data_IF_380248104025
#
_entry.id   IF_380248104025
#
_cell.length_a   1.000
_cell.length_b   1.000
_cell.length_c   1.000
_cell.angle_alpha   90.00
_cell.angle_beta   90.00
_cell.angle_gamma   90.00
#
_symmetry.space_group_name_H-M   'P 1'
#
loop_
_entity.id
_entity.type
_entity.pdbx_description
1 polymer ?
#
# COMPACT_ATOMS: atom_id res chain seq x y z
N UNK A 1 17.69 -30.92 -24.44
CA UNK A 1 16.30 -29.74 -24.92
C UNK A 1 14.87 -30.06 -23.98
N UNK A 2 14.14 -31.10 -23.97
CA UNK A 2 12.87 -30.83 -23.32
C UNK A 2 12.83 -30.45 -21.57
N UNK A 3 13.82 -30.52 -21.04
CA UNK A 3 14.01 -29.99 -19.41
C UNK A 3 13.84 -28.35 -19.89
N UNK A 4 14.76 -27.58 -20.70
CA UNK A 4 14.76 -26.29 -20.92
C UNK A 4 13.44 -25.34 -21.60
N UNK A 5 13.27 -26.58 -22.16
CA UNK A 5 11.11 -25.96 -22.82
C UNK A 5 10.20 -25.95 -21.97
N UNK A 6 10.69 -26.83 -20.72
CA UNK A 6 9.93 -27.03 -19.86
C UNK A 6 9.91 -26.09 -18.31
N UNK A 7 11.07 -25.78 -18.20
CA UNK A 7 11.38 -24.40 -17.32
C UNK A 7 11.02 -23.05 -18.34
N UNK A 8 10.92 -22.95 -19.61
CA UNK A 8 10.56 -21.74 -20.07
C UNK A 8 9.09 -21.58 -19.76
N UNK A 9 8.28 -22.58 -20.52
CA UNK A 9 7.32 -23.03 -20.19
C UNK A 9 6.43 -22.39 -18.69
N UNK A 10 7.29 -22.91 -17.97
CA UNK A 10 6.84 -22.98 -16.47
C UNK A 10 7.22 -21.21 -16.01
N UNK A 11 8.24 -20.34 -16.50
CA UNK A 11 8.10 -19.36 -16.35
C UNK A 11 7.53 -18.27 -16.93
N UNK A 12 7.14 -18.61 -18.11
CA UNK A 12 5.98 -18.17 -19.11
C UNK A 12 4.67 -17.93 -17.98
N UNK A 13 4.14 -19.00 -17.38
CA UNK A 13 3.01 -19.54 -16.54
C UNK A 13 3.16 -18.40 -15.78
N UNK A 14 4.22 -18.47 -14.58
CA UNK A 14 4.06 -17.90 -13.73
C UNK A 14 3.83 -16.01 -14.04
N UNK A 15 4.74 -15.36 -15.23
CA UNK A 15 4.24 -14.27 -16.02
C UNK A 15 3.20 -13.79 -16.12
N UNK A 16 2.29 -14.79 -16.59
CA UNK A 16 1.16 -15.06 -16.86
C UNK A 16 0.18 -15.15 -16.04
N UNK A 17 0.55 -15.68 -15.31
CA UNK A 17 -0.26 -15.37 -13.37
C UNK A 17 -0.06 -14.55 -13.06
N UNK A 18 1.30 -14.18 -13.32
CA UNK A 18 1.62 -13.04 -12.22
C UNK A 18 0.76 -11.40 -12.88
N UNK A 19 0.95 -11.80 -14.09
CA UNK A 19 -0.25 -10.45 -14.91
C UNK A 19 -1.75 -10.30 -14.80
N UNK A 20 -2.37 -11.46 -14.53
CA UNK A 20 -3.60 -11.75 -14.75
C UNK A 20 -4.10 -11.19 -13.35
N UNK A 21 -3.51 -12.31 -11.90
CA UNK A 21 -4.22 -11.75 -10.91
C UNK A 21 -3.24 -10.30 -10.12
N UNK A 22 -2.79 -9.91 -10.75
CA UNK A 22 -2.14 -8.30 -10.20
C UNK A 22 -3.12 -7.18 -9.46
N UNK A 23 -3.21 -7.22 -7.97
CA UNK A 23 -4.31 -6.74 -7.09
C UNK A 23 -4.01 -5.35 -7.44
N UNK A 24 -5.65 -4.71 -7.73
CA UNK A 24 -5.97 -3.21 -7.99
C UNK A 24 -5.73 -2.39 -6.72
N UNK A 25 -6.19 -1.27 -7.18
CA UNK A 25 -5.99 -0.22 -6.35
C UNK A 25 -7.22 -0.51 -5.09
N UNK A 26 -8.26 -1.08 -6.05
CA UNK A 26 -9.54 -0.89 -5.09
C UNK A 26 -9.43 -2.27 -4.32
N UNK A 27 -8.79 -3.39 -4.65
CA UNK A 27 -8.58 -4.80 -3.50
C UNK A 27 -7.77 -4.19 -2.77
N UNK A 28 -6.82 -3.41 -2.74
CA UNK A 28 -6.07 -2.59 -1.95
C UNK A 28 -6.62 -2.04 -0.24
N UNK A 29 -7.90 -1.22 -1.16
CA UNK A 29 -8.66 -0.05 -0.08
C UNK A 29 -9.68 -1.49 0.04
N UNK A 30 -9.98 -2.30 -0.47
CA UNK A 30 -10.92 -3.53 0.45
C UNK A 30 -9.67 -4.20 1.84
N UNK A 31 -8.71 -4.65 0.84
CA UNK A 31 -7.82 -5.09 2.24
C UNK A 31 -7.48 -4.05 3.52
N UNK A 32 -7.22 -2.98 3.15
CA UNK A 32 -7.10 -1.62 4.39
C UNK A 32 -8.67 -1.62 4.73
N UNK A 33 -9.52 -1.63 4.65
CA UNK A 33 -11.04 -1.39 5.10
C UNK A 33 -10.94 -2.18 6.48
N UNK A 34 -10.88 -3.42 6.28
CA UNK A 34 -10.24 -4.27 7.49
C UNK A 34 -9.30 -3.83 8.37
N UNK A 35 -8.68 -3.15 8.06
CA UNK A 35 -7.31 -2.67 9.20
C UNK A 35 -8.22 -0.96 9.51
N UNK A 36 -8.68 -0.62 8.29
CA UNK A 36 -9.33 1.08 8.97
C UNK A 36 -10.20 1.50 10.05
N UNK A 37 -11.12 0.44 10.58
CA UNK A 37 -11.44 0.26 11.87
C UNK A 37 -11.28 0.81 12.91
N UNK A 38 -9.64 0.87 12.97
CA UNK A 38 -9.45 0.89 14.17
C UNK A 38 -8.60 2.59 14.32
N UNK A 39 -8.90 3.32 13.61
CA UNK A 39 -7.72 4.30 13.13
C UNK A 39 -8.91 5.66 12.83
N UNK A 40 -8.47 6.67 13.57
CA UNK A 40 -8.73 8.13 13.91
C UNK A 40 -9.00 8.83 12.70
N UNK A 41 -8.26 8.80 11.52
CA UNK A 41 -8.06 9.36 10.55
C UNK A 41 -7.41 8.73 9.09
N UNK A 42 -7.71 9.44 7.85
CA UNK A 42 -8.01 8.32 7.13
C UNK A 42 -6.30 8.42 6.56
N UNK A 43 -6.18 7.53 6.20
CA UNK A 43 -4.54 7.40 5.89
C UNK A 43 -4.56 7.61 4.05
N UNK A 44 -3.03 8.52 3.82
CA UNK A 44 -2.69 8.50 2.50
C UNK A 44 -2.52 7.27 2.02
N UNK A 45 -2.63 6.84 0.87
CA UNK A 45 -2.67 5.56 -0.37
C UNK A 45 -2.01 6.17 -1.61
N UNK A 46 -0.67 5.73 -1.01
CA UNK A 46 0.19 5.99 -2.96
C UNK A 46 0.30 4.52 -3.15
N UNK A 47 -0.09 4.16 -4.37
CA UNK A 47 -0.41 3.61 -5.40
C UNK A 47 0.43 3.36 -6.79
N UNK A 48 1.30 2.47 -6.78
CA UNK A 48 2.03 2.59 -7.72
C UNK A 48 1.75 0.88 -8.41
N UNK A 49 1.04 1.83 -9.87
CA UNK A 49 1.08 0.14 -10.50
C UNK A 49 2.41 0.21 -11.80
N UNK A 50 3.29 -1.65 -11.85
CA UNK A 50 3.90 -2.24 -12.08
C UNK A 50 3.41 -2.93 -13.57
N UNK A 51 4.47 -3.48 -13.81
CA UNK A 51 4.14 -4.17 -15.21
C UNK A 51 3.40 -5.87 -14.36
N UNK A 52 4.23 -6.29 -13.51
CA UNK A 52 3.81 -7.53 -12.68
C UNK A 52 3.39 -7.51 -11.27
N UNK A 53 3.43 -6.02 -10.82
CA UNK A 53 3.33 -5.82 -9.28
C UNK A 53 2.89 -4.45 -9.13
N UNK A 54 2.11 -4.74 -7.95
CA UNK A 54 1.67 -3.21 -7.20
C UNK A 54 2.55 -2.76 -6.38
N UNK A 55 3.49 -1.80 -6.00
CA UNK A 55 3.32 -1.21 -4.97
C UNK A 55 2.64 -0.49 -4.05
N UNK A 56 2.33 -0.40 -2.79
CA UNK A 56 0.98 0.48 -2.28
C UNK A 56 2.68 0.94 -0.52
N UNK A 57 2.12 2.44 -0.82
CA UNK A 57 2.34 2.99 0.59
C UNK A 57 1.66 3.76 1.17
N UNK A 58 1.23 3.44 2.74
CA UNK A 58 0.23 3.69 3.37
C UNK A 58 1.08 4.52 4.10
N UNK A 59 0.54 6.12 4.44
CA UNK A 59 1.04 6.81 5.47
C UNK A 59 -0.59 7.53 6.28
N UNK A 60 -0.27 6.83 7.85
CA UNK A 60 -0.60 7.67 8.66
C UNK A 60 -0.39 8.24 9.16
N UNK A 61 -1.49 9.69 9.61
CA UNK A 61 -1.43 10.71 10.24
C UNK A 61 -2.18 10.80 11.87
N UNK A 62 -1.21 11.38 12.42
CA UNK A 62 -2.06 11.86 14.23
C UNK A 62 -2.18 13.53 13.87
N UNK A 63 -3.36 13.84 14.56
CA UNK A 63 -3.42 15.15 14.77
C UNK A 63 -3.21 15.17 16.37
N UNK A 64 -2.02 16.43 15.97
CA UNK A 64 -0.92 17.00 17.31
C UNK A 64 -1.37 18.75 16.75
N UNK A 65 -2.00 18.77 18.50
CA UNK A 65 -2.34 20.06 18.57
C UNK A 65 -0.66 20.80 18.49
N UNK A 66 -0.14 21.81 18.11
CA UNK A 66 0.94 23.11 18.29
C UNK A 66 0.42 24.14 18.56
N UNK A 67 1.16 24.99 19.46
CA UNK A 67 0.63 26.18 19.91
C UNK A 67 0.98 26.72 18.84
N UNK A 68 0.13 28.02 18.57
CA UNK A 68 0.50 28.93 17.32
C UNK A 68 1.16 29.80 17.64
N UNK A 69 2.08 30.60 17.80
CA UNK A 69 3.29 31.63 18.37
C UNK A 69 2.45 32.67 18.40
N UNK A 70 1.23 33.31 16.81
CA UNK A 70 1.10 34.78 16.77
C UNK A 70 -0.50 34.91 17.08
N UNK A 71 -1.33 33.84 18.10
CA UNK A 71 -2.65 33.83 18.36
C UNK A 71 -2.64 33.35 19.98
N UNK A 72 -3.64 34.27 20.93
CA UNK A 72 -2.75 33.57 22.62
C UNK A 72 -3.92 32.48 22.88
N UNK A 73 -3.20 31.74 22.85
CA UNK A 73 -3.89 30.33 23.62
C UNK A 73 -4.71 29.18 22.41
N UNK A 74 -4.63 29.65 21.17
CA UNK A 74 -5.10 29.11 20.22
C UNK A 74 -4.08 28.08 19.84
N UNK A 75 -4.42 26.76 19.74
CA UNK A 75 -3.97 25.56 19.44
C UNK A 75 -4.27 25.16 18.35
N UNK A 76 -3.50 25.11 17.32
CA UNK A 76 -3.74 24.60 15.74
C UNK A 76 -3.80 22.98 15.49
N UNK A 77 -4.80 22.08 15.64
CA UNK A 77 -4.27 20.88 15.08
C UNK A 77 -3.72 21.02 13.23
N UNK A 78 -2.29 20.66 13.61
CA UNK A 78 -1.66 19.91 12.72
C UNK A 78 -1.47 18.23 11.98
N UNK A 79 -1.68 17.82 11.18
CA UNK A 79 -1.48 16.20 10.83
C UNK A 79 -0.21 15.85 10.73
N UNK A 80 0.41 15.44 11.26
CA UNK A 80 1.58 14.84 11.41
C UNK A 80 1.62 13.10 10.97
N UNK A 81 2.63 13.33 10.35
CA UNK A 81 2.86 11.76 9.61
C UNK A 81 3.40 10.85 10.56
N UNK A 82 2.77 9.93 10.80
CA UNK A 82 2.94 8.84 12.41
C UNK A 82 3.44 7.47 11.71
N UNK A 83 3.33 6.91 10.86
CA UNK A 83 3.90 5.60 10.37
C UNK A 83 3.55 5.70 8.81
N UNK A 84 4.44 4.92 8.19
CA UNK A 84 4.87 4.69 6.88
C UNK A 84 4.58 2.76 7.03
N UNK A 85 3.70 2.32 6.05
CA UNK A 85 3.81 0.82 5.65
C UNK A 85 3.83 0.69 4.01
N UNK A 86 4.69 -0.23 4.23
CA UNK A 86 4.93 -0.41 2.79
C UNK A 86 4.43 -2.10 2.35
N UNK A 87 3.33 -2.00 1.56
CA UNK A 87 3.02 -3.26 0.33
C UNK A 87 3.18 -3.54 -0.84
N UNK A 88 3.50 -4.74 -1.04
CA UNK A 88 3.86 -5.06 -2.17
C UNK A 88 2.45 -6.02 -2.82
N UNK A 89 2.18 -5.83 -3.85
CA UNK A 89 0.75 -6.58 -4.11
C UNK A 89 1.55 -7.50 -5.37
N UNK A 90 1.30 -9.00 -5.06
CA UNK A 90 1.67 -9.74 -6.35
C UNK A 90 0.79 -11.02 -5.90
N UNK A 91 0.19 -11.58 -7.06
CA UNK A 91 -0.70 -12.88 -6.93
C UNK A 91 -1.89 -12.59 -6.45
N UNK A 92 -2.47 -11.72 -6.53
CA UNK A 92 -3.74 -10.96 -6.12
C UNK A 92 -3.59 -10.70 -4.20
N UNK A 93 -2.68 -11.01 -3.69
CA UNK A 93 -2.35 -10.70 -2.02
C UNK A 93 -1.68 -9.32 -2.21
N UNK A 94 -1.60 -8.84 -1.09
CA UNK A 94 -0.89 -7.52 -0.59
C UNK A 94 0.11 -8.75 0.59
N UNK A 95 1.66 -7.86 0.26
CA UNK A 95 2.59 -8.36 1.50
C UNK A 95 3.12 -7.26 1.88
N UNK A 96 3.15 -7.64 3.25
CA UNK A 96 3.92 -6.25 3.98
C UNK A 96 5.60 -6.09 3.59
N UNK A 97 5.90 -4.81 3.65
CA UNK A 97 7.48 -4.91 2.79
C UNK A 97 7.99 -3.61 4.37
N UNK A 98 7.24 -3.67 5.92
CA UNK A 98 7.55 -3.05 6.93
C UNK A 98 9.24 -3.23 6.88
#
# INVERSE_FOLDING_TARGET
MKFRNVVFLFIAAVILAAWFTRPSYDDFVKFQADKQAQISSPPVIEFTNSFLFSRVQVTYFEKREVPVPLQGDQKAAIAVPRSKEKYLGLFGRFWSLD
#
